data_IF_494253503294
#
_entry.id   IF_494253503294
#
_cell.length_a   1.000
_cell.length_b   1.000
_cell.length_c   1.000
_cell.angle_alpha   90.00
_cell.angle_beta   90.00
_cell.angle_gamma   90.00
#
_symmetry.space_group_name_H-M   'P 1'
#
loop_
_entity.id
_entity.type
_entity.pdbx_description
1 polymer ?
#
# COMPACT_ATOMS: atom_id res chain seq x y z
N UNK A 1 40.32 3.04 9.88
CA UNK A 1 40.39 2.75 8.73
C UNK A 1 41.08 2.09 8.38
N UNK A 2 40.03 1.22 7.40
CA UNK A 2 40.67 0.06 6.94
C UNK A 2 42.04 0.41 5.78
N UNK A 3 42.76 1.10 6.02
CA UNK A 3 43.63 1.41 4.88
C UNK A 3 43.03 1.66 3.82
N UNK A 4 41.73 1.66 3.37
CA UNK A 4 41.51 1.74 1.71
C UNK A 4 40.91 3.10 1.03
N UNK A 5 41.43 4.28 1.70
CA UNK A 5 41.11 5.44 2.03
C UNK A 5 40.08 5.66 1.49
N UNK A 6 39.58 7.33 0.85
CA UNK A 6 38.59 7.93 0.24
C UNK A 6 38.68 9.03 -0.51
N UNK A 7 38.06 9.73 -1.42
CA UNK A 7 38.62 10.92 -1.76
C UNK A 7 37.97 12.21 -0.99
N UNK A 8 37.04 11.50 -0.08
CA UNK A 8 36.87 13.00 0.87
C UNK A 8 36.50 14.31 0.58
N UNK A 9 35.46 15.09 1.21
CA UNK A 9 35.17 16.18 1.03
C UNK A 9 33.52 15.84 0.61
N UNK A 10 33.05 14.78 0.55
CA UNK A 10 31.59 13.99 0.81
C UNK A 10 30.77 14.12 1.32
N UNK A 11 30.08 14.99 2.20
CA UNK A 11 29.69 14.88 3.34
C UNK A 11 28.13 14.46 3.00
N UNK A 12 27.68 13.82 3.57
CA UNK A 12 26.47 13.33 2.99
C UNK A 12 25.13 14.92 3.64
N UNK A 13 24.39 15.18 2.37
CA UNK A 13 24.07 16.34 2.49
C UNK A 13 22.53 15.76 3.11
N UNK A 14 21.75 16.12 3.99
CA UNK A 14 20.42 15.82 4.79
C UNK A 14 19.63 16.90 4.53
N UNK A 15 18.35 16.67 3.35
CA UNK A 15 17.57 18.00 3.16
C UNK A 15 15.95 17.60 4.10
N UNK A 16 15.52 18.20 4.77
CA UNK A 16 14.18 18.06 5.68
C UNK A 16 12.73 18.91 4.47
N UNK A 17 12.29 18.25 4.61
CA UNK A 17 11.11 18.57 4.06
C UNK A 17 10.88 19.14 2.58
N UNK A 18 11.83 18.54 1.78
CA UNK A 18 12.16 18.80 0.32
C UNK A 18 11.40 18.77 -0.59
N UNK A 19 11.40 20.41 -1.65
CA UNK A 19 10.40 19.93 -2.49
C UNK A 19 8.77 20.05 -2.12
N UNK A 20 8.40 20.23 -1.01
CA UNK A 20 7.15 20.10 -0.60
C UNK A 20 6.46 21.64 -1.22
N UNK A 21 7.31 23.03 -0.81
CA UNK A 21 7.29 24.22 -1.52
C UNK A 21 7.02 24.03 -2.93
N UNK A 22 7.94 23.20 -3.77
CA UNK A 22 7.35 23.36 -5.26
C UNK A 22 6.08 23.37 -5.62
N UNK A 23 6.53 23.83 -7.42
CA UNK A 23 5.02 24.09 -8.21
C UNK A 23 4.46 22.53 -8.59
N UNK A 24 5.46 21.63 -8.28
CA UNK A 24 5.48 19.68 -8.28
C UNK A 24 5.71 19.42 -7.12
N UNK A 25 4.80 19.25 -6.15
CA UNK A 25 5.41 19.14 -4.74
C UNK A 25 6.02 17.15 -4.90
N UNK A 26 7.09 17.50 -3.76
CA UNK A 26 7.72 15.98 -3.44
C UNK A 26 7.05 15.55 -2.13
N UNK A 27 5.73 14.65 -2.03
CA UNK A 27 5.30 14.03 -1.08
C UNK A 27 5.24 12.49 -1.06
N UNK A 28 4.75 12.14 0.34
CA UNK A 28 4.71 10.11 0.48
C UNK A 28 5.77 10.13 0.07
N UNK A 29 7.21 10.04 0.17
CA UNK A 29 8.50 9.56 -0.40
C UNK A 29 9.64 10.08 0.56
N UNK A 30 10.89 9.46 0.86
CA UNK A 30 11.82 9.70 0.87
C UNK A 30 13.46 9.10 -0.27
N UNK A 31 14.32 9.48 -0.02
CA UNK A 31 15.47 8.79 -1.07
C UNK A 31 16.82 9.10 -0.64
N UNK A 32 17.91 8.49 -0.77
CA UNK A 32 19.26 8.67 -0.73
C UNK A 32 19.90 8.02 -1.67
N UNK A 33 20.33 9.55 -2.49
CA UNK A 33 21.39 9.62 -3.56
C UNK A 33 22.77 8.98 -3.29
N UNK A 34 23.31 8.09 -3.97
CA UNK A 34 24.82 7.83 -3.46
C UNK A 34 25.50 7.83 -5.01
N UNK A 35 26.42 9.12 -5.25
CA UNK A 35 27.32 9.22 -6.09
C UNK A 35 28.28 8.60 -5.92
N UNK A 36 29.47 8.45 -6.74
CA UNK A 36 30.75 8.54 -6.47
C UNK A 36 31.08 8.48 -5.38
N UNK A 37 32.73 7.85 -4.67
CA UNK A 37 33.46 8.41 -4.16
C UNK A 37 34.12 9.85 -4.32
N UNK A 38 33.95 10.79 -3.33
CA UNK A 38 34.19 12.30 -3.24
C UNK A 38 33.32 13.47 -4.29
N UNK A 39 31.98 12.42 -4.06
CA UNK A 39 30.55 12.93 -4.50
C UNK A 39 30.13 13.02 -3.30
N UNK A 40 28.92 14.16 -2.56
CA UNK A 40 28.55 14.16 -1.74
C UNK A 40 26.90 13.38 -1.76
N UNK A 41 26.75 12.03 -1.27
CA UNK A 41 25.64 11.87 -0.90
C UNK A 41 24.74 12.75 -0.73
N UNK A 42 23.04 12.48 -1.00
CA UNK A 42 21.94 13.61 -0.45
C UNK A 42 20.83 12.52 -0.23
N UNK A 43 20.88 12.63 0.90
CA UNK A 43 19.22 12.04 1.52
C UNK A 43 17.97 13.39 1.45
N UNK A 44 17.27 13.01 0.79
CA UNK A 44 15.91 13.61 0.94
C UNK A 44 15.17 13.35 1.62
N UNK A 45 13.82 13.65 2.92
CA UNK A 45 12.80 13.19 3.24
C UNK A 45 11.81 14.49 3.02
N UNK A 46 10.62 13.92 2.72
CA UNK A 46 9.61 14.16 2.22
C UNK A 46 8.26 14.44 3.37
N UNK A 47 7.45 15.69 2.91
CA UNK A 47 5.96 15.63 3.82
C UNK A 47 5.07 14.26 3.62
N UNK A 48 4.67 13.35 4.65
CA UNK A 48 3.50 12.58 4.06
C UNK A 48 2.71 13.15 4.57
N UNK A 49 1.67 12.92 3.34
CA UNK A 49 0.34 13.10 3.21
C UNK A 49 -0.83 12.09 4.07
N UNK A 50 -1.52 12.49 4.56
CA UNK A 50 -2.27 11.59 5.28
C UNK A 50 -3.05 10.60 4.48
N UNK A 51 -3.08 11.17 3.51
CA UNK A 51 -3.71 10.54 2.42
C UNK A 51 -3.01 9.04 2.00
N UNK A 52 -3.79 7.91 2.06
CA UNK A 52 -2.98 6.57 1.81
C UNK A 52 -2.75 5.89 3.03
N UNK A 53 -3.22 6.29 4.32
CA UNK A 53 -3.28 5.42 5.66
C UNK A 53 -4.20 4.13 4.70
N UNK A 54 -3.86 2.47 4.54
CA UNK A 54 -4.47 1.69 5.17
C UNK A 54 -5.90 1.67 5.41
N UNK A 55 -6.97 1.39 4.49
CA UNK A 55 -8.06 1.73 4.81
C UNK A 55 -8.36 -0.16 5.35
N UNK A 56 -8.40 -0.68 5.08
CA UNK A 56 -8.32 -2.13 5.25
C UNK A 56 -7.63 -2.89 6.22
N UNK A 57 -8.24 -2.82 7.03
CA UNK A 57 -7.37 -4.12 8.13
C UNK A 57 -7.99 -5.85 8.40
N UNK A 58 -7.32 -6.06 8.22
CA UNK A 58 -7.96 -7.68 8.28
C UNK A 58 -7.95 -8.05 9.89
N UNK A 59 -9.19 -8.31 10.46
CA UNK A 59 -9.41 -8.05 11.83
C UNK A 59 -9.23 -10.36 12.11
N UNK A 60 -9.26 -11.21 11.13
CA UNK A 60 -9.31 -12.32 11.81
C UNK A 60 -9.25 -13.42 10.32
N UNK A 61 -8.80 -13.88 10.13
CA UNK A 61 -7.55 -14.84 10.92
C UNK A 61 -6.37 -14.35 11.16
N UNK A 62 -5.68 -14.80 12.67
CA UNK A 62 -4.29 -14.12 12.68
C UNK A 62 -3.02 -14.44 11.31
N UNK A 63 -3.40 -15.39 11.27
CA UNK A 63 -2.15 -15.33 9.82
C UNK A 63 -2.08 -14.38 8.98
N UNK A 64 -3.03 -13.84 8.98
CA UNK A 64 -3.77 -12.95 7.19
C UNK A 64 -4.08 -11.45 8.40
N UNK A 65 -3.72 -11.45 9.57
CA UNK A 65 -4.39 -10.40 10.27
C UNK A 65 -3.42 -9.24 10.12
N UNK A 66 -3.66 -7.72 9.98
CA UNK A 66 -3.25 -6.68 9.60
C UNK A 66 -3.73 -5.98 8.74
N UNK A 67 -2.44 -4.92 7.78
CA UNK A 67 -3.50 -3.46 7.53
C UNK A 67 -3.19 -3.99 5.78
N UNK A 68 -3.90 -3.78 4.66
CA UNK A 68 -3.49 -4.01 3.44
C UNK A 68 -4.08 -2.69 2.65
N UNK A 69 -3.01 -2.42 1.75
CA UNK A 69 -2.65 -1.12 0.98
C UNK A 69 -3.97 -1.60 -0.19
N UNK A 70 -5.14 -0.03 -0.76
CA UNK A 70 -6.32 -0.29 -1.48
C UNK A 70 -6.15 0.72 -2.06
N UNK A 71 -6.75 0.64 -3.44
CA UNK A 71 -7.19 1.73 -4.77
C UNK A 71 -8.80 1.86 -4.09
N UNK A 72 -9.44 3.24 -4.01
CA UNK A 72 -11.07 3.29 -3.34
C UNK A 72 -11.35 3.52 -4.59
N UNK A 73 -12.74 3.17 -4.87
CA UNK A 73 -13.54 3.52 -5.83
C UNK A 73 -14.21 5.37 -6.20
N UNK A 74 -14.48 5.39 -4.82
CA UNK A 74 -14.67 6.59 -4.24
C UNK A 74 -13.76 8.25 -4.18
N UNK A 75 -12.92 7.33 -4.29
CA UNK A 75 -11.39 8.81 -5.03
C UNK A 75 -10.49 8.79 -5.91
N UNK A 76 -11.25 8.08 -6.94
CA UNK A 76 -10.89 8.17 -7.85
C UNK A 76 -11.29 9.28 -9.01
N UNK A 77 -10.47 9.32 -10.16
CA UNK A 77 -10.55 10.52 -11.07
C UNK A 77 -12.16 10.23 -11.68
N UNK A 78 -12.84 9.07 -11.51
CA UNK A 78 -13.85 8.95 -11.95
C UNK A 78 -15.01 8.24 -10.95
N UNK A 79 -15.28 9.21 -9.80
CA UNK A 79 -15.63 8.33 -8.58
C UNK A 79 -16.69 7.81 -8.52
N UNK A 80 -17.54 6.49 -7.99
CA UNK A 80 -18.06 5.83 -7.51
C UNK A 80 -18.28 4.94 -5.97
N UNK A 81 -19.45 4.62 -6.04
CA UNK A 81 -19.80 3.83 -4.34
C UNK A 81 -19.63 4.77 -3.21
N UNK A 82 -19.94 4.34 -2.20
CA UNK A 82 -19.62 5.22 -0.90
C UNK A 82 -18.61 5.32 -0.74
N UNK A 83 -17.82 6.73 -0.04
CA UNK A 83 -16.98 6.98 0.74
C UNK A 83 -16.58 5.79 1.82
N UNK A 84 -15.20 5.66 2.18
CA UNK A 84 -14.87 4.74 3.50
C UNK A 84 -14.79 6.26 4.00
N UNK A 85 -14.89 5.65 5.35
CA UNK A 85 -15.13 7.26 6.65
C UNK A 85 -14.45 6.73 7.51
N UNK A 86 -14.59 7.58 8.83
CA UNK A 86 -14.81 7.62 10.36
C UNK A 86 -15.55 6.52 10.97
N UNK A 87 -16.57 5.80 10.13
CA UNK A 87 -17.48 4.97 10.70
C UNK A 87 -17.09 3.66 9.88
N UNK A 88 -16.60 2.75 10.97
CA UNK A 88 -16.18 1.42 10.50
C UNK A 88 -17.48 0.49 9.94
N UNK A 89 -17.56 0.31 8.44
CA UNK A 89 -17.60 -1.30 7.90
C UNK A 89 -17.15 -2.40 7.95
N UNK A 90 -17.75 -3.18 9.27
CA UNK A 90 -16.80 -4.60 9.62
C UNK A 90 -17.79 -5.65 8.58
N UNK A 91 -17.47 -6.52 8.71
CA UNK A 91 -18.19 -7.92 8.36
C UNK A 91 -17.08 -9.02 7.86
N UNK A 92 -17.53 -10.17 7.66
CA UNK A 92 -16.91 -11.45 7.74
C UNK A 92 -17.39 -11.61 5.73
N UNK A 93 -16.11 -11.79 5.24
CA UNK A 93 -16.04 -12.01 3.71
C UNK A 93 -16.57 -12.97 3.18
N UNK A 94 -17.25 -13.06 2.41
CA UNK A 94 -17.55 -14.16 0.91
C UNK A 94 -17.26 -13.28 -0.24
N UNK A 95 -16.89 -14.84 -1.52
CA UNK A 95 -16.77 -14.13 -2.41
C UNK A 95 -17.74 -14.52 -3.14
N UNK A 96 -18.11 -13.77 -3.86
CA UNK A 96 -19.63 -13.15 -4.27
C UNK A 96 -19.21 -14.18 -6.05
N UNK A 97 -20.31 -15.43 -5.86
CA UNK A 97 -20.41 -16.14 -6.82
C UNK A 97 -21.81 -16.14 -8.11
N UNK A 98 -22.05 -16.62 -8.68
CA UNK A 98 -23.21 -16.92 -9.42
C UNK A 98 -22.98 -17.94 -9.95
N UNK A 99 -24.18 -18.61 -11.35
CA UNK A 99 -24.26 -19.83 -11.61
C UNK A 99 -23.91 -19.60 -12.99
N UNK A 100 -22.88 -18.69 -13.11
CA UNK A 100 -22.26 -18.56 -14.71
C UNK A 100 -21.11 -19.43 -14.72
N UNK A 101 -20.25 -19.72 -15.87
CA UNK A 101 -18.83 -20.48 -16.46
C UNK A 101 -17.67 -19.51 -15.72
N UNK A 102 -18.23 -18.05 -15.39
CA UNK A 102 -17.20 -17.44 -14.48
C UNK A 102 -17.60 -16.87 -13.21
N UNK A 103 -18.49 -17.68 -12.24
CA UNK A 103 -18.54 -17.13 -11.03
C UNK A 103 -18.48 -16.27 -10.28
N UNK A 104 -17.64 -16.02 -10.24
CA UNK A 104 -16.45 -14.87 -9.62
C UNK A 104 -16.68 -13.71 -9.88
N UNK A 105 -16.78 -13.58 -11.10
CA UNK A 105 -16.35 -12.01 -11.63
C UNK A 105 -17.36 -11.29 -11.28
N UNK A 106 -18.85 -11.31 -11.28
CA UNK A 106 -19.95 -10.54 -10.93
C UNK A 106 -20.61 -9.72 -11.82
N UNK A 107 -20.14 -10.26 -12.85
CA UNK A 107 -20.80 -9.61 -14.12
C UNK A 107 -22.24 -9.88 -14.53
N UNK A 108 -22.76 -10.95 -13.54
CA UNK A 108 -24.71 -11.29 -13.90
C UNK A 108 -24.48 -11.18 -11.97
N UNK A 109 -26.02 -10.95 -12.24
CA UNK A 109 -26.81 -11.17 -10.45
C UNK A 109 -25.80 -12.17 -10.47
N UNK A 110 -25.34 -11.96 -8.28
CA UNK A 110 -24.59 -13.16 -7.90
C UNK A 110 -25.88 -13.91 -6.93
N UNK A 111 -25.75 -15.34 -6.81
CA UNK A 111 -26.55 -16.30 -6.34
C UNK A 111 -26.68 -16.62 -4.65
N UNK A 112 -25.35 -16.29 -4.17
CA UNK A 112 -25.32 -16.65 -2.55
C UNK A 112 -25.56 -15.41 -2.11
N UNK A 113 -26.27 -15.63 -0.76
CA UNK A 113 -26.70 -14.66 0.49
C UNK A 113 -24.98 -13.78 0.58
N UNK A 114 -25.10 -12.59 0.85
CA UNK A 114 -24.11 -12.04 1.01
C UNK A 114 -24.89 -10.54 2.51
N UNK A 115 -25.60 -10.91 2.47
CA UNK A 115 -26.22 -10.28 3.50
C UNK A 115 -25.48 -10.02 5.28
N UNK A 116 -24.91 -8.52 4.94
CA UNK A 116 -24.28 -7.94 6.17
C UNK A 116 -22.91 -8.30 5.68
N UNK A 117 -22.45 -8.81 4.72
CA UNK A 117 -21.04 -9.70 3.93
C UNK A 117 -20.36 -8.50 3.98
N UNK A 118 -19.22 -8.83 3.71
CA UNK A 118 -18.12 -8.23 2.71
C UNK A 118 -17.64 -8.53 1.58
N UNK A 119 -18.22 -8.28 -0.16
CA UNK A 119 -18.26 -9.24 -0.81
C UNK A 119 -16.74 -9.24 -1.72
N UNK A 120 -15.92 -10.17 -1.96
CA UNK A 120 -14.96 -10.17 -2.34
C UNK A 120 -14.89 -10.73 -3.70
N UNK A 121 -14.64 -9.53 -5.22
CA UNK A 121 -15.39 -9.96 -6.23
C UNK A 121 -13.98 -10.01 -7.27
N UNK A 122 -13.71 -11.09 -8.41
CA UNK A 122 -12.84 -11.00 -8.97
C UNK A 122 -12.74 -9.40 -10.08
N UNK A 123 -12.26 -8.99 -10.39
CA UNK A 123 -11.62 -8.15 -11.63
C UNK A 123 -11.89 -9.51 -12.77
N UNK A 124 -11.66 -8.42 -13.90
CA UNK A 124 -12.37 -9.33 -14.95
C UNK A 124 -12.87 -8.71 -16.26
N UNK A 125 -13.95 -8.85 -17.26
CA UNK A 125 -14.16 -8.44 -18.60
C UNK A 125 -15.05 -7.46 -18.30
N UNK A 126 -16.19 -6.92 -17.08
CA UNK A 126 -16.92 -6.29 -16.90
C UNK A 126 -16.62 -5.15 -16.19
N UNK A 127 -17.63 -3.90 -15.99
CA UNK A 127 -16.95 -3.12 -15.18
C UNK A 127 -16.83 -2.96 -14.22
N UNK A 128 -16.36 -2.60 -12.93
CA UNK A 128 -16.30 -2.48 -11.82
C UNK A 128 -17.69 -1.56 -10.82
N UNK A 129 -17.77 -0.83 -11.02
CA UNK A 129 -19.17 -0.63 -10.87
C UNK A 129 -20.09 -1.59 -10.69
N UNK A 130 -20.73 -2.11 -11.86
CA UNK A 130 -21.48 -3.66 -12.12
C UNK A 130 -21.29 -4.43 -11.06
N UNK A 131 -19.94 -4.94 -10.62
CA UNK A 131 -19.66 -5.97 -9.65
C UNK A 131 -20.16 -5.05 -8.20
N UNK A 132 -19.55 -3.99 -8.18
CA UNK A 132 -20.21 -3.51 -7.14
C UNK A 132 -21.78 -3.48 -6.66
N UNK A 133 -22.39 -3.05 -7.71
CA UNK A 133 -23.91 -3.33 -7.70
C UNK A 133 -24.53 -5.02 -7.75
N UNK A 134 -24.13 -5.67 -8.39
CA UNK A 134 -24.58 -6.37 -7.69
C UNK A 134 -24.31 -7.33 -6.67
N UNK A 135 -22.98 -7.33 -6.15
CA UNK A 135 -22.35 -7.05 -4.65
C UNK A 135 -23.75 -6.73 -3.78
N UNK A 136 -23.82 -5.22 -3.65
CA UNK A 136 -25.61 -4.70 -3.07
C UNK A 136 -26.55 -5.36 -3.14
N UNK A 137 -26.81 -5.67 -4.43
CA UNK A 137 -28.18 -6.66 -4.70
C UNK A 137 -28.32 -7.78 -4.13
N UNK A 138 -27.17 -8.53 -3.83
CA UNK A 138 -27.13 -9.69 -3.12
C UNK A 138 -26.84 -9.44 -1.37
N UNK A 139 -26.99 -8.21 -0.84
CA UNK A 139 -26.94 -7.10 0.59
C UNK A 139 -25.60 -7.52 0.94
N UNK A 140 -24.51 -7.20 0.18
CA UNK A 140 -23.10 -6.94 0.69
C UNK A 140 -22.94 -5.73 1.61
N UNK A 141 -22.32 -5.30 2.32
CA UNK A 141 -22.27 -3.53 2.88
C UNK A 141 -20.81 -3.27 2.72
N UNK A 142 -19.82 -4.33 1.80
CA UNK A 142 -18.74 -3.24 0.98
C UNK A 142 -18.64 -4.18 0.14
N UNK A 143 -17.46 -3.88 -1.02
CA UNK A 143 -16.94 -5.03 -2.29
C UNK A 143 -15.62 -4.68 -2.07
N UNK A 144 -14.98 -5.99 -1.97
CA UNK A 144 -13.47 -5.85 -2.63
C UNK A 144 -13.16 -6.72 -4.25
N UNK A 145 -12.86 -5.47 -4.84
CA UNK A 145 -12.22 -6.19 -6.03
C UNK A 145 -11.04 -6.83 -5.79
N UNK A 146 -10.85 -7.60 -6.41
CA UNK A 146 -9.56 -8.56 -6.64
C UNK A 146 -9.13 -8.42 -7.72
N UNK A 147 -7.90 -7.44 -8.01
CA UNK A 147 -7.01 -7.24 -8.98
C UNK A 147 -6.28 -8.83 -9.76
N UNK A 148 -6.12 -8.68 -10.83
CA UNK A 148 -5.61 -9.78 -11.20
C UNK A 148 -3.59 -9.60 -11.88
N UNK A 149 -3.29 -8.38 -11.10
CA UNK A 149 -1.99 -7.54 -10.97
C UNK A 149 -1.88 -7.07 -9.76
N UNK A 150 -0.39 -6.89 -9.18
CA UNK A 150 -0.11 -6.29 -8.39
C UNK A 150 0.01 -4.38 -8.03
N UNK A 151 -0.25 -4.59 -9.44
CA UNK A 151 -0.03 -2.51 -9.53
C UNK A 151 -1.80 -2.49 -9.10
N UNK A 152 -2.26 -1.75 -8.38
CA UNK A 152 -3.58 -1.13 -8.10
C UNK A 152 -3.89 -0.49 -9.36
N UNK A 153 -5.10 -0.20 -9.74
CA UNK A 153 -4.98 0.56 -10.66
C UNK A 153 -6.10 1.37 -10.24
N UNK A 154 -7.05 2.38 -10.61
CA UNK A 154 -8.03 3.22 -10.61
C UNK A 154 -9.00 2.59 -10.80
N UNK A 155 -10.38 2.71 -10.33
CA UNK A 155 -11.86 2.17 -10.90
C UNK A 155 -12.39 3.20 -11.34
N UNK A 156 -12.38 3.33 -12.75
CA UNK A 156 -13.55 4.34 -13.29
C UNK A 156 -14.62 3.67 -13.38
N UNK A 157 -15.80 4.53 -13.23
CA UNK A 157 -16.97 4.61 -13.47
C UNK A 157 -17.66 3.41 -14.50
N UNK A 158 -18.36 3.33 -14.33
CA UNK A 158 -19.16 2.55 -15.86
C UNK A 158 -20.67 1.93 -14.83
N UNK A 159 -21.19 0.92 -15.59
CA UNK A 159 -23.03 0.55 -15.69
C UNK A 159 -23.26 0.96 -14.11
N UNK A 160 -24.36 1.27 -13.83
CA UNK A 160 -24.99 1.58 -12.39
C UNK A 160 -23.81 2.12 -11.34
N UNK A 161 -23.18 2.98 -12.07
CA UNK A 161 -22.24 3.75 -11.20
C UNK A 161 -23.25 4.79 -9.72
N UNK A 162 -24.21 5.28 -10.42
CA UNK A 162 -24.99 6.22 -9.43
C UNK A 162 -26.04 5.36 -8.62
N UNK A 163 -25.68 4.00 -9.12
CA UNK A 163 -26.32 3.00 -7.87
C UNK A 163 -25.74 2.72 -7.00
N UNK A 164 -24.78 2.32 -7.07
CA UNK A 164 -23.66 2.16 -5.99
C UNK A 164 -23.56 2.48 -4.38
N UNK A 165 -24.01 2.20 -3.41
CA UNK A 165 -24.03 3.06 -2.42
C UNK A 165 -23.34 2.39 -1.37
N UNK A 166 -21.97 1.43 -1.71
CA UNK A 166 -21.36 0.67 -0.56
C UNK A 166 -19.90 0.90 -0.99
N UNK A 167 -19.13 1.00 0.13
CA UNK A 167 -18.14 1.14 -0.14
C UNK A 167 -16.87 0.09 -1.45
N UNK A 168 -16.45 0.89 -1.94
CA UNK A 168 -15.80 -0.25 -3.11
C UNK A 168 -14.31 0.08 -3.03
N UNK A 169 -13.00 -1.19 -2.89
CA UNK A 169 -11.64 -1.18 -2.44
C UNK A 169 -11.23 -1.75 -3.29
N UNK A 170 -9.97 -2.05 -3.96
CA UNK A 170 -9.31 -3.08 -4.97
C UNK A 170 -8.22 -2.91 -3.83
N UNK A 171 -7.87 -4.35 -4.16
CA UNK A 171 -6.58 -5.06 -3.41
C UNK A 171 -5.52 -5.98 -4.56
N UNK A 172 -4.19 -5.91 -3.98
CA UNK A 172 -3.49 -6.79 -5.19
C UNK A 172 -3.71 -8.19 -5.37
N UNK A 173 -3.25 -8.78 -6.79
CA UNK A 173 -3.41 -9.88 -6.66
C UNK A 173 -3.10 -11.06 -5.43
N UNK A 174 -1.55 -10.70 -5.10
CA UNK A 174 -0.99 -11.18 -4.21
C UNK A 174 -2.21 -11.33 -2.63
N UNK A 175 -2.36 -10.39 -2.59
CA UNK A 175 -3.01 -10.12 -1.21
C UNK A 175 -4.63 -10.83 -1.29
N UNK A 176 -4.79 -10.64 -2.68
CA UNK A 176 -6.16 -11.73 -3.13
C UNK A 176 -6.10 -13.04 -3.07
N UNK A 177 -4.90 -13.35 -3.41
CA UNK A 177 -4.52 -14.96 -3.60
C UNK A 177 -4.48 -16.00 -1.96
N UNK A 178 -3.96 -14.74 -0.92
CA UNK A 178 -3.86 -14.95 0.24
C UNK A 178 -5.31 -14.86 0.93
N UNK A 179 -5.81 -14.03 0.97
CA UNK A 179 -7.14 -13.36 1.54
C UNK A 179 -8.43 -14.39 1.04
N UNK A 180 -8.54 -14.79 -0.39
CA UNK A 180 -9.37 -15.77 -0.84
C UNK A 180 -9.57 -16.95 -0.43
N UNK A 181 -8.24 -17.47 0.78
CA UNK A 181 -8.11 -18.71 1.03
C UNK A 181 -9.14 -18.60 2.20
N UNK A 182 -9.36 -17.45 2.80
CA UNK A 182 -10.50 -17.44 4.29
C UNK A 182 -11.89 -16.86 3.74
N UNK A 183 -11.76 -16.66 2.89
CA UNK A 183 -13.35 -15.89 2.32
C UNK A 183 -14.36 -16.96 2.44
N UNK A 184 -15.54 -16.44 3.08
CA UNK A 184 -16.52 -17.90 3.43
C UNK A 184 -16.31 -18.36 4.57
N UNK A 185 -15.35 -18.29 5.16
CA UNK A 185 -15.23 -19.12 6.61
C UNK A 185 -14.41 -18.13 7.41
N UNK A 186 -13.43 -17.73 7.90
CA UNK A 186 -13.09 -16.99 9.33
C UNK A 186 -12.65 -15.66 8.74
N UNK A 187 -12.54 -15.15 7.50
CA UNK A 187 -12.29 -13.46 7.05
C UNK A 187 -12.42 -12.89 7.23
N UNK A 188 -12.56 -11.91 8.39
CA UNK A 188 -13.60 -11.06 9.23
C UNK A 188 -12.32 -9.50 8.70
N UNK A 189 -13.26 -8.11 8.26
CA UNK A 189 -11.88 -7.68 7.55
C UNK A 189 -13.25 -5.88 8.30
N UNK A 190 -12.38 -4.88 8.72
CA UNK A 190 -13.11 -3.72 8.67
C UNK A 190 -12.24 -2.56 7.48
N UNK A 191 -13.35 -1.70 6.86
CA UNK A 191 -12.54 -0.60 5.81
C UNK A 191 -13.14 0.40 6.88
N UNK A 192 -12.05 1.15 7.25
CA UNK A 192 -12.43 2.32 8.28
C UNK A 192 -11.49 3.19 7.90
N UNK A 193 -11.34 4.87 7.56
CA UNK A 193 -10.25 5.66 7.80
C UNK A 193 -9.67 5.53 8.98
N UNK A 194 -8.32 5.45 9.15
CA UNK A 194 -8.30 5.52 10.47
C UNK A 194 -8.51 7.29 11.03
N UNK A 195 -8.47 7.02 12.46
CA UNK A 195 -9.32 8.70 13.20
C UNK A 195 -8.44 9.70 13.05
N UNK A 196 -8.80 10.52 12.94
CA UNK A 196 -8.32 12.13 12.56
C UNK A 196 -7.11 12.04 13.90
N UNK A 197 -6.33 11.68 14.33
CA UNK A 197 -5.53 11.58 15.08
C UNK A 197 -3.98 12.52 14.90
N UNK A 198 -3.92 13.44 14.81
CA UNK A 198 -2.86 14.15 14.45
C UNK A 198 -3.37 15.20 13.11
N UNK A 199 -1.79 15.90 12.54
CA UNK A 199 -1.73 16.66 11.58
C UNK A 199 -1.90 16.19 10.03
N UNK A 200 -2.84 16.84 8.66
CA UNK A 200 -3.02 16.15 8.01
C UNK A 200 -1.43 15.84 7.05
N UNK A 201 -0.51 16.67 7.37
CA UNK A 201 0.61 16.71 7.14
C UNK A 201 1.89 16.28 7.96
N UNK A 202 2.28 14.67 7.81
CA UNK A 202 3.68 14.04 8.84
C UNK A 202 4.93 14.89 8.09
N UNK A 203 5.97 15.70 9.12
CA UNK A 203 6.77 15.81 9.08
C UNK A 203 7.46 14.49 8.91
N UNK A 204 8.15 13.94 7.55
CA UNK A 204 9.46 12.67 7.23
C UNK A 204 10.61 12.61 8.29
N UNK A 205 11.10 14.08 8.78
CA UNK A 205 12.11 14.13 9.30
C UNK A 205 12.49 13.52 10.84
N UNK A 206 11.07 13.54 11.49
CA UNK A 206 10.95 12.78 12.80
C UNK A 206 10.67 11.33 12.99
N UNK A 207 10.80 11.08 11.58
CA UNK A 207 10.25 9.08 11.42
C UNK A 207 11.87 8.50 11.17
N UNK A 208 12.98 8.33 12.65
CA UNK A 208 13.83 7.93 12.62
C UNK A 208 14.23 6.51 11.53
N UNK A 209 13.13 5.57 11.48
CA UNK A 209 13.29 4.18 10.67
C UNK A 209 13.09 4.92 9.14
N UNK A 210 12.50 5.71 8.62
CA UNK A 210 12.74 6.37 7.11
C UNK A 210 14.30 6.63 7.28
N UNK A 211 14.46 7.30 8.28
CA UNK A 211 15.83 8.13 8.11
C UNK A 211 17.14 7.24 7.86
N UNK A 212 16.91 6.00 9.02
CA UNK A 212 17.82 4.93 8.63
C UNK A 212 17.64 3.92 7.73
N UNK A 213 16.74 3.73 7.28
CA UNK A 213 16.24 3.05 5.95
C UNK A 213 17.02 3.39 4.59
N UNK A 214 17.11 5.42 4.78
CA UNK A 214 17.93 5.98 3.26
C UNK A 214 18.84 5.79 3.94
N UNK A 215 19.68 6.51 4.88
CA UNK A 215 20.79 5.65 5.54
C UNK A 215 21.72 4.44 4.65
N UNK A 216 20.66 3.43 5.44
CA UNK A 216 21.34 2.05 4.64
C UNK A 216 20.80 1.98 3.03
N UNK A 217 20.20 2.71 1.76
CA UNK A 217 21.40 2.66 0.73
C UNK A 217 22.65 3.60 0.68
N UNK A 218 22.38 4.45 1.14
CA UNK A 218 23.59 4.99 1.23
C UNK A 218 24.73 4.53 1.67
N UNK A 219 25.21 3.48 2.77
CA UNK A 219 25.87 2.42 3.37
C UNK A 219 25.88 1.30 2.24
N UNK A 220 25.03 0.58 1.82
CA UNK A 220 24.58 -0.57 0.74
C UNK A 220 25.40 -0.09 -0.56
N UNK A 221 24.89 0.98 -1.39
CA UNK A 221 25.57 1.14 -2.49
C UNK A 221 26.76 1.66 -2.64
N UNK A 222 27.49 2.50 -1.57
CA UNK A 222 29.23 2.65 -1.77
C UNK A 222 29.91 1.19 -1.36
N UNK A 223 29.56 0.23 -0.38
CA UNK A 223 30.09 -0.93 -0.17
C UNK A 223 29.86 -2.00 -1.07
N UNK A 224 28.88 -1.80 -1.90
CA UNK A 224 28.48 -3.35 -3.13
C UNK A 224 29.20 -3.11 -4.20
N UNK A 225 29.45 -2.12 -4.78
CA UNK A 225 30.12 -1.98 -6.11
C UNK A 225 31.72 -1.44 -5.44
N UNK A 226 31.79 -0.94 -4.73
CA UNK A 226 33.18 -0.02 -4.50
C UNK A 226 32.97 1.91 -5.21
N UNK A 227 34.02 2.17 -4.18
CA UNK A 227 34.09 3.73 -4.69
C UNK A 227 33.46 4.31 -5.86
N UNK A 228 33.93 3.91 -6.98
CA UNK A 228 33.55 3.98 -8.67
C UNK A 228 31.87 3.73 -9.46
N UNK A 229 31.86 2.84 -8.23
CA UNK A 229 30.55 2.06 -8.76
C UNK A 229 29.09 2.26 -7.99
N UNK A 230 28.92 3.31 -7.51
CA UNK A 230 27.68 2.80 -6.38
C UNK A 230 25.95 2.75 -7.15
N UNK A 231 26.40 2.78 -8.46
CA UNK A 231 24.82 2.24 -8.54
C UNK A 231 24.30 0.91 -9.03
N UNK A 232 25.66 -0.35 -8.66
CA UNK A 232 25.52 -1.40 -8.67
C UNK A 232 24.50 -2.41 -8.44
N UNK A 233 23.34 -1.69 -7.51
CA UNK A 233 22.41 -2.12 -6.91
C UNK A 233 20.66 -2.36 -7.83
N UNK A 234 21.30 -2.01 -9.02
CA UNK A 234 19.69 -1.42 -9.90
C UNK A 234 19.46 -2.74 -10.41
N UNK A 235 19.97 -3.87 -10.38
CA UNK A 235 19.74 -5.13 -11.34
C UNK A 235 18.49 -5.97 -10.39
N UNK A 236 17.84 -6.56 -10.78
CA UNK A 236 16.63 -7.89 -10.48
C UNK A 236 17.32 -8.48 -8.98
N UNK A 237 18.36 -8.83 -9.21
CA UNK A 237 18.61 -9.95 -7.95
C UNK A 237 19.82 -8.66 -7.06
N UNK A 238 19.30 -7.87 -6.12
CA UNK A 238 19.94 -7.04 -4.99
C UNK A 238 19.10 -6.70 -3.72
N UNK A 239 19.71 -6.54 -2.60
CA UNK A 239 19.20 -6.79 -1.68
C UNK A 239 19.33 -5.11 -1.28
N UNK A 240 19.25 -4.13 -2.12
CA UNK A 240 19.47 -3.14 -1.45
C UNK A 240 18.26 -2.11 -0.61
N UNK A 241 16.84 -2.38 -0.66
CA UNK A 241 15.87 -2.56 0.00
C UNK A 241 16.18 -3.38 1.16
N UNK A 242 15.61 -4.35 1.00
CA UNK A 242 15.61 -5.61 2.58
C UNK A 242 17.08 -5.10 3.78
N UNK A 243 18.45 -4.56 2.71
CA UNK A 243 19.15 -4.42 3.47
C UNK A 243 18.71 -2.95 4.39
N UNK A 244 17.90 -1.95 3.95
CA UNK A 244 17.58 -0.97 4.68
C UNK A 244 16.68 -1.05 5.37
N UNK A 245 15.63 -1.85 5.03
CA UNK A 245 14.66 -2.52 6.35
C UNK A 245 15.51 -2.97 7.03
N UNK A 246 16.48 -3.84 6.82
CA UNK A 246 17.06 -4.17 8.03
C UNK A 246 17.70 -3.25 9.15
N UNK A 247 18.44 -2.37 8.26
CA UNK A 247 18.96 -1.14 9.11
C UNK A 247 17.94 -0.16 10.12
N UNK A 248 16.78 -0.26 9.42
CA UNK A 248 15.98 0.44 10.00
C UNK A 248 15.49 -0.27 11.24
N UNK A 249 15.09 -1.61 11.00
CA UNK A 249 14.54 -2.01 12.12
C UNK A 249 15.84 -2.21 13.42
N UNK A 250 16.92 -2.65 13.19
CA UNK A 250 18.13 -3.19 14.32
C UNK A 250 18.73 -1.63 14.42
N UNK A 251 18.25 -0.29 14.32
CA UNK A 251 18.84 0.57 14.40
C UNK A 251 17.54 1.31 15.78
N UNK A 252 16.19 1.08 15.48
CA UNK A 252 15.25 1.42 16.08
C UNK A 252 14.86 0.24 17.14
N UNK A 253 15.31 -0.60 17.86
CA UNK A 253 15.31 -1.99 18.76
C UNK A 253 15.70 -1.31 20.01
N UNK A 254 14.71 -1.87 20.93
CA UNK A 254 14.39 -1.35 22.14
C UNK A 254 14.44 -2.55 22.82
N UNK A 255 15.50 -2.32 24.20
CA UNK A 255 15.37 -3.30 25.25
C UNK A 255 13.82 -4.63 25.16
N UNK A 256 13.85 -5.59 25.04
CA UNK A 256 12.17 -6.28 25.16
C UNK A 256 11.86 -6.43 24.00
N UNK A 257 12.60 -6.00 22.83
CA UNK A 257 11.80 -6.77 21.38
C UNK A 257 12.11 -7.97 21.01
N UNK A 258 11.58 -8.40 20.48
CA UNK A 258 11.35 -10.27 20.50
C UNK A 258 11.49 -10.49 18.57
N UNK A 259 12.33 -11.07 18.56
CA UNK A 259 12.41 -11.54 16.84
C UNK A 259 11.19 -12.27 16.42
#
# INVERSE_FOLDING_TARGET
TYGHGGAGSDAVQANAIDGYASAQQSVNNANFSTPADGGSGRMQMFVWTRAGGQLLSVNAPAPVAGTYTVSVAASSADPFGAPVTDVPVTGDVAIGVNNTGQPTLGCSPLTNDLTGKIAIIDRGICNFSLKAYHAQLAGAVACIICNFEDQLVNMAAGLNADDVNIPVVMISKTDCDILRQFAGQSLNITLVEPPTSGPDLLDGDFDNGIIAHEYGHGISNRLTGGPNQAGCLGNAEQMGEGWSDWFSLIMTTHPGDVA
#
